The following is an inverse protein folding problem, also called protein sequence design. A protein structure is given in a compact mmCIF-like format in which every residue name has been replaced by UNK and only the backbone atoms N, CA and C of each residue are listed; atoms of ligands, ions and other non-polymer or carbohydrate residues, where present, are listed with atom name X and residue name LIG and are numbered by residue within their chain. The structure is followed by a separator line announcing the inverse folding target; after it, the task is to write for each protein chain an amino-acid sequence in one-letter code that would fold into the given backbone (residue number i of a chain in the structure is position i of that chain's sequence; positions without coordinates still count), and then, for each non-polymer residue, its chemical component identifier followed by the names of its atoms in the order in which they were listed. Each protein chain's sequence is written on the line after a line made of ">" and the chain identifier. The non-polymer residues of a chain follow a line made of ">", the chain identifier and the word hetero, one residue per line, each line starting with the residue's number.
data_IF_516590746630
#
_entry.id   IF_516590746630
#
_cell.length_a   1.000
_cell.length_b   1.000
_cell.length_c   1.000
_cell.angle_alpha   90.00
_cell.angle_beta   90.00
_cell.angle_gamma   90.00
#
_symmetry.space_group_name_H-M   'P 1'
#
loop_
_entity.id
_entity.type
_entity.pdbx_description
1 polymer ?
#
# COMPACT_ATOMS: atom_id res chain seq x y z
N UNK A 1 -0.24 -24.89 2.35
CA UNK A 1 -0.73 -25.10 0.97
C UNK A 1 0.41 -24.31 0.64
N UNK A 2 1.51 -24.80 -0.68
CA UNK A 2 2.31 -24.59 -1.35
C UNK A 2 2.09 -23.45 -2.09
N UNK A 3 2.45 -22.35 -2.05
CA UNK A 3 1.97 -21.01 -2.88
C UNK A 3 2.94 -21.22 -4.36
N UNK A 4 1.98 -20.62 -5.21
CA UNK A 4 2.96 -20.76 -6.48
C UNK A 4 3.13 -19.56 -7.11
N UNK A 5 4.21 -18.88 -6.77
CA UNK A 5 4.63 -17.49 -7.60
C UNK A 5 4.85 -17.32 -8.75
N UNK A 6 4.94 -18.38 -9.79
CA UNK A 6 5.09 -17.98 -10.97
C UNK A 6 3.84 -17.81 -11.73
N UNK A 7 2.77 -17.91 -11.19
CA UNK A 7 1.14 -17.24 -11.70
C UNK A 7 1.22 -15.68 -11.73
N UNK A 8 1.77 -15.24 -10.89
CA UNK A 8 1.89 -13.58 -10.28
C UNK A 8 2.35 -12.91 -11.13
N UNK A 9 1.90 -11.64 -11.54
CA UNK A 9 2.50 -10.63 -12.66
C UNK A 9 3.79 -10.02 -12.04
N UNK A 10 3.12 -9.83 -10.30
CA UNK A 10 4.33 -9.12 -9.67
C UNK A 10 5.68 -9.69 -10.06
N UNK A 11 6.07 -11.16 -9.43
CA UNK A 11 6.92 -12.01 -9.97
C UNK A 11 7.23 -12.31 -11.19
N UNK A 12 6.32 -11.84 -12.39
CA UNK A 12 7.11 -11.84 -13.60
C UNK A 12 7.85 -11.75 -14.70
N UNK A 13 8.36 -11.81 -15.46
CA UNK A 13 9.86 -11.16 -16.16
C UNK A 13 9.13 -10.52 -16.93
N UNK A 14 9.39 -8.91 -16.77
CA UNK A 14 8.88 -7.94 -18.13
C UNK A 14 10.28 -8.33 -19.37
N UNK A 15 9.59 -8.83 -20.42
CA UNK A 15 10.56 -9.12 -21.88
C UNK A 15 11.02 -7.78 -22.25
N UNK A 16 10.35 -6.63 -22.15
CA UNK A 16 11.33 -5.52 -22.40
C UNK A 16 12.77 -4.75 -21.65
N UNK A 17 12.62 -5.61 -20.43
CA UNK A 17 13.99 -5.23 -19.46
C UNK A 17 14.82 -6.77 -19.47
N UNK A 18 14.56 -8.03 -20.65
CA UNK A 18 15.22 -8.94 -20.42
C UNK A 18 16.76 -8.72 -20.63
N UNK A 19 17.56 -7.73 -21.04
CA UNK A 19 18.92 -7.50 -21.05
C UNK A 19 19.12 -5.90 -20.21
N UNK A 20 18.44 -5.66 -19.22
CA UNK A 20 18.87 -4.11 -18.72
C UNK A 20 19.91 -3.85 -18.19
N UNK A 21 20.33 -5.01 -17.79
CA UNK A 21 21.47 -4.90 -17.00
C UNK A 21 22.73 -4.58 -18.00
N UNK A 22 22.67 -5.01 -19.28
CA UNK A 22 23.99 -4.86 -20.51
C UNK A 22 23.83 -3.25 -21.32
N UNK A 23 22.23 -2.68 -21.03
CA UNK A 23 22.18 -1.42 -21.70
C UNK A 23 23.04 -0.38 -21.16
N UNK A 24 23.17 1.07 -22.45
CA UNK A 24 23.90 2.08 -22.23
C UNK A 24 23.15 2.68 -21.24
N UNK A 25 23.34 3.64 -20.10
CA UNK A 25 22.25 4.25 -19.15
C UNK A 25 21.07 4.69 -19.72
N UNK A 26 21.02 5.38 -20.67
CA UNK A 26 20.13 6.44 -21.67
C UNK A 26 18.97 5.51 -21.72
N UNK A 27 19.09 4.39 -22.35
CA UNK A 27 18.42 3.05 -22.76
C UNK A 27 17.67 2.24 -21.33
N UNK A 28 18.41 2.13 -20.79
CA UNK A 28 18.04 1.31 -19.26
C UNK A 28 16.75 2.78 -18.48
N UNK A 29 17.21 3.78 -18.95
CA UNK A 29 16.12 4.32 -18.20
C UNK A 29 15.34 5.07 -19.11
N UNK A 30 14.76 4.62 -20.46
CA UNK A 30 13.80 4.81 -21.28
C UNK A 30 13.49 3.82 -21.34
N UNK A 31 13.96 2.53 -21.17
CA UNK A 31 12.67 1.33 -20.69
C UNK A 31 11.82 1.53 -18.94
N UNK A 32 12.71 2.40 -18.35
CA UNK A 32 11.92 2.69 -17.26
C UNK A 32 10.91 3.26 -17.25
N UNK A 33 11.34 4.30 -17.92
CA UNK A 33 10.31 5.45 -17.75
C UNK A 33 9.11 4.97 -18.79
N UNK A 34 9.06 4.09 -19.74
CA UNK A 34 8.07 3.17 -20.64
C UNK A 34 7.46 2.35 -19.81
N UNK A 35 7.60 1.99 -18.74
CA UNK A 35 6.70 1.06 -18.00
C UNK A 35 6.08 2.12 -17.33
N UNK A 36 6.86 3.12 -16.53
CA UNK A 36 6.00 3.93 -15.75
C UNK A 36 4.82 5.01 -16.04
N UNK A 37 5.06 4.83 -17.60
CA UNK A 37 3.87 5.67 -18.27
C UNK A 37 2.75 4.81 -18.43
N UNK A 38 2.56 3.31 -18.18
CA UNK A 38 1.38 2.54 -18.47
C UNK A 38 0.82 2.64 -16.99
N UNK A 39 1.58 3.01 -15.60
CA UNK A 39 1.21 3.29 -14.62
C UNK A 39 -0.67 4.29 -14.52
N UNK A 40 -0.55 5.67 -15.09
CA UNK A 40 -1.58 6.06 -15.39
C UNK A 40 -2.66 5.31 -15.95
N UNK A 41 -2.36 4.67 -16.81
CA UNK A 41 -3.37 3.89 -17.63
C UNK A 41 -4.12 2.84 -16.88
N UNK A 42 -3.20 2.22 -16.14
CA UNK A 42 -4.30 0.94 -15.30
C UNK A 42 -4.89 1.76 -13.88
N UNK A 43 -3.89 2.91 -13.51
CA UNK A 43 -5.26 3.34 -12.39
C UNK A 43 -6.73 4.24 -13.29
N UNK A 44 -6.36 4.41 -14.17
CA UNK A 44 -7.61 5.17 -14.88
C UNK A 44 -8.54 3.91 -15.05
N UNK A 45 -7.99 2.59 -15.78
CA UNK A 45 -8.80 1.65 -15.36
C UNK A 45 -10.06 1.03 -14.18
N UNK A 46 -9.36 1.50 -13.29
CA UNK A 46 -10.14 1.48 -11.60
C UNK A 46 -10.18 2.60 -10.72
N UNK A 47 -10.73 3.47 -11.78
CA UNK A 47 -11.31 4.90 -11.17
C UNK A 47 -12.59 4.28 -10.85
N UNK A 48 -13.75 3.78 -11.47
CA UNK A 48 -15.36 3.58 -10.68
C UNK A 48 -14.77 2.29 -9.23
N UNK A 49 -13.71 1.95 -9.22
CA UNK A 49 -13.48 1.30 -7.44
C UNK A 49 -12.97 2.48 -7.21
N UNK A 50 -11.93 2.86 -7.39
CA UNK A 50 -11.35 4.61 -6.57
C UNK A 50 -12.48 5.20 -6.16
N UNK A 51 -13.82 5.24 -7.00
CA UNK A 51 -15.00 6.48 -6.63
C UNK A 51 -15.32 6.00 -5.36
N UNK A 52 -15.64 4.36 -5.50
CA UNK A 52 -16.80 4.17 -4.35
C UNK A 52 -16.02 4.03 -3.07
N UNK A 53 -14.78 3.59 -3.25
CA UNK A 53 -13.81 3.81 -1.80
C UNK A 53 -13.61 5.50 -1.09
N UNK A 54 -13.85 6.35 -1.78
CA UNK A 54 -13.48 7.88 -1.70
C UNK A 54 -15.25 7.73 -1.22
N UNK A 55 -16.19 7.43 -1.86
CA UNK A 55 -17.31 7.81 -1.21
C UNK A 55 -17.69 7.09 0.29
N UNK A 56 -17.51 5.93 0.56
CA UNK A 56 -16.96 5.28 1.75
C UNK A 56 -16.22 6.32 2.60
N UNK A 57 -15.20 6.52 2.19
CA UNK A 57 -14.34 7.17 3.21
C UNK A 57 -15.24 8.88 3.93
N UNK A 58 -15.63 9.37 2.79
CA UNK A 58 -16.47 10.38 3.03
C UNK A 58 -17.08 10.15 3.96
N UNK A 59 -18.44 8.80 3.95
CA UNK A 59 -19.65 8.29 5.00
C UNK A 59 -18.45 8.31 6.02
N UNK A 60 -17.67 7.90 5.77
CA UNK A 60 -16.88 7.18 7.44
C UNK A 60 -16.66 8.81 8.07
N UNK A 61 -16.22 9.25 7.17
CA UNK A 61 -15.67 11.05 8.22
C UNK A 61 -16.78 12.06 8.68
N UNK A 62 -17.65 11.52 7.83
CA UNK A 62 -18.93 12.14 8.33
C UNK A 62 -19.18 11.55 9.34
N UNK A 63 -19.80 10.52 9.53
CA UNK A 63 -20.04 9.77 11.25
C UNK A 63 -18.46 9.67 12.23
N UNK A 64 -17.67 10.35 11.84
CA UNK A 64 -16.62 10.73 12.86
C UNK A 64 -15.82 9.33 12.86
N UNK A 65 -15.35 8.75 11.85
CA UNK A 65 -14.57 7.19 11.39
C UNK A 65 -13.27 7.93 10.81
N UNK A 66 -12.37 6.82 10.97
CA UNK A 66 -11.17 7.01 10.59
C UNK A 66 -10.66 6.79 9.07
N UNK A 67 -9.66 6.83 8.38
CA UNK A 67 -9.36 6.31 7.35
C UNK A 67 -7.97 5.88 7.93
N UNK A 68 -7.85 4.25 7.50
CA UNK A 68 -6.74 3.69 8.15
C UNK A 68 -5.86 2.48 7.31
N UNK A 69 -4.81 3.13 6.35
CA UNK A 69 -4.12 2.43 5.67
C UNK A 69 -3.15 1.84 6.19
N UNK A 70 -3.55 0.09 5.78
CA UNK A 70 -2.07 -0.95 6.58
C UNK A 70 -1.09 -1.57 5.30
N UNK A 71 -0.13 -1.94 5.75
CA UNK A 71 1.01 -2.17 4.86
C UNK A 71 2.19 -2.60 4.52
N UNK A 72 2.94 -3.02 4.31
CA UNK A 72 3.83 -3.75 4.78
C UNK A 72 5.46 -2.98 4.00
N UNK A 73 6.62 -2.99 3.80
CA UNK A 73 7.40 -2.11 3.44
C UNK A 73 7.27 -0.86 2.58
N UNK A 74 7.47 -1.10 1.23
CA UNK A 74 6.71 -0.16 0.66
C UNK A 74 5.74 0.63 0.57
N UNK A 75 4.77 -0.23 0.60
CA UNK A 75 3.12 -0.40 0.84
C UNK A 75 2.79 0.22 1.80
N UNK A 76 3.72 -0.03 2.94
CA UNK A 76 3.15 0.74 4.64
C UNK A 76 3.63 2.03 4.54
N UNK A 77 4.74 1.86 3.90
CA UNK A 77 5.40 3.39 4.30
C UNK A 77 4.62 4.50 3.18
N UNK A 78 4.09 4.50 1.70
CA UNK A 78 3.59 5.24 0.87
C UNK A 78 2.17 5.11 1.79
N UNK A 79 1.25 4.57 2.76
CA UNK A 79 0.14 4.83 3.58
C UNK A 79 0.44 5.86 4.81
N UNK A 80 2.17 5.79 5.19
CA UNK A 80 2.50 7.08 6.29
C UNK A 80 3.07 8.09 5.30
N UNK A 81 3.22 8.12 4.47
CA UNK A 81 3.20 9.37 3.47
C UNK A 81 2.17 9.94 3.41
N UNK A 82 1.44 9.13 2.57
CA UNK A 82 -0.25 10.06 2.72
C UNK A 82 -0.42 10.64 3.51
N UNK A 83 -0.57 9.70 5.04
CA UNK A 83 -1.59 10.19 6.16
C UNK A 83 -0.85 11.38 6.71
N UNK A 84 0.14 11.25 6.44
CA UNK A 84 1.32 12.92 7.33
C UNK A 84 1.11 13.85 6.54
N UNK A 85 0.74 13.95 5.43
CA UNK A 85 0.43 15.22 4.56
C UNK A 85 -1.48 15.89 4.94
N UNK A 86 -2.02 14.97 4.70
CA UNK A 86 -3.04 15.19 5.22
C UNK A 86 -3.23 16.44 6.33
N UNK A 87 -2.89 16.52 7.34
CA UNK A 87 -3.03 17.69 8.42
C UNK A 87 -2.14 18.68 8.30
N UNK A 88 -1.01 18.95 7.41
CA UNK A 88 -0.74 20.04 6.90
C UNK A 88 -1.50 20.42 5.73
N UNK A 89 -1.63 19.62 4.92
CA UNK A 89 -2.43 19.98 3.59
C UNK A 89 -4.18 20.70 3.80
N UNK A 90 -4.71 19.83 4.51
CA UNK A 90 -6.14 19.87 4.97
C UNK A 90 -6.90 20.51 6.08
N UNK A 91 -5.92 20.63 7.29
CA UNK A 91 -5.89 21.19 8.42
C UNK A 91 -6.68 20.00 9.08
N UNK A 92 -6.56 18.99 8.72
CA UNK A 92 -7.05 18.13 9.51
C UNK A 92 -6.70 17.43 10.91
N UNK A 93 -6.97 17.11 11.99
CA UNK A 93 -6.60 15.79 12.95
C UNK A 93 -5.75 15.42 12.41
N UNK A 94 -4.39 14.77 13.18
CA UNK A 94 -3.55 13.91 12.41
C UNK A 94 -4.41 12.27 12.97
N UNK A 95 -5.16 12.19 13.70
CA UNK A 95 -5.87 10.95 14.17
C UNK A 95 -6.73 10.73 12.89
N UNK A 96 -7.26 11.20 11.92
CA UNK A 96 -8.19 10.97 10.95
C UNK A 96 -7.85 10.59 9.95
N UNK A 97 -6.65 10.21 9.62
CA UNK A 97 -6.07 9.54 8.18
C UNK A 97 -4.58 9.06 8.99
N UNK A 98 -4.59 7.68 8.96
CA UNK A 98 -3.43 6.72 10.07
C UNK A 98 -2.98 5.67 8.92
N UNK A 99 -1.53 5.89 8.87
CA UNK A 99 -0.27 5.08 8.27
C UNK A 99 0.09 3.84 9.36
N UNK A 100 -0.31 2.69 9.01
CA UNK A 100 0.04 1.50 10.10
C UNK A 100 1.00 0.66 8.50
N UNK A 101 2.49 0.28 9.30
CA UNK A 101 3.15 -0.42 8.75
C UNK A 101 3.34 -1.79 9.80
N UNK A 102 3.73 -2.66 9.01
CA UNK A 102 4.36 -3.84 10.06
C UNK A 102 5.77 -3.68 10.21
N UNK A 103 6.08 -4.30 11.69
CA UNK A 103 6.90 -3.65 12.09
C UNK A 103 6.74 -2.83 12.64
N UNK A 104 6.38 -1.77 12.86
CA UNK A 104 6.12 -0.55 13.34
C UNK A 104 7.11 0.38 13.07
N UNK A 105 7.41 1.54 14.08
CA UNK A 105 8.25 2.28 14.12
C UNK A 105 9.07 2.47 13.62
N UNK A 106 10.15 1.19 13.25
CA UNK A 106 11.29 0.92 12.73
C UNK A 106 11.07 0.63 11.31
N UNK A 107 10.31 -0.21 11.19
CA UNK A 107 9.82 -0.71 9.62
C UNK A 107 10.19 0.94 8.77
N UNK A 108 9.80 2.01 9.40
CA UNK A 108 9.65 3.23 8.44
C UNK A 108 11.32 3.59 7.90
N UNK A 109 12.27 3.42 9.04
CA UNK A 109 13.68 3.72 8.38
C UNK A 109 14.28 2.55 8.15
N UNK A 110 14.33 1.14 8.39
CA UNK A 110 15.05 0.17 7.97
C UNK A 110 13.79 -1.06 7.66
N UNK A 111 14.04 -2.59 6.42
CA UNK A 111 13.10 -3.28 6.45
C UNK A 111 13.50 -4.12 8.01
N UNK A 112 12.48 -4.41 7.99
CA UNK A 112 12.16 -5.42 9.38
C UNK A 112 11.96 -6.69 9.02
N UNK A 113 12.59 -7.94 9.12
CA UNK A 113 12.09 -9.44 8.43
C UNK A 113 11.11 -9.87 8.80
N UNK A 114 10.65 -10.92 8.39
CA UNK A 114 9.42 -11.48 8.48
C UNK A 114 8.16 -10.73 9.20
N UNK A 115 8.39 -9.24 8.86
CA UNK A 115 7.42 -8.47 9.59
C UNK A 115 5.73 -8.91 8.64
N UNK A 116 5.82 -8.87 7.65
CA UNK A 116 4.98 -8.80 6.29
C UNK A 116 3.83 -10.28 6.67
N UNK A 117 5.14 -11.32 7.46
CA UNK A 117 4.49 -12.63 7.57
C UNK A 117 3.80 -13.07 8.48
N UNK A 118 3.87 -11.86 9.04
CA UNK A 118 2.90 -12.53 10.61
C UNK A 118 1.25 -11.66 10.53
N UNK A 119 0.30 -12.25 10.22
CA UNK A 119 -1.50 -11.85 10.34
C UNK A 119 -1.97 -11.27 11.53
N UNK A 120 -1.07 -11.92 12.76
CA UNK A 120 -1.47 -11.43 13.90
C UNK A 120 -0.98 -9.73 14.63
N UNK A 121 0.10 -9.44 13.73
CA UNK A 121 0.37 -8.07 14.15
C UNK A 121 -0.45 -7.05 13.28
N UNK A 122 -1.25 -7.25 12.36
CA UNK A 122 -1.76 -6.19 11.34
C UNK A 122 -3.17 -6.52 13.01
N UNK A 123 -3.27 -7.74 12.83
CA UNK A 123 -4.82 -7.93 14.06
C UNK A 123 -4.61 -6.98 14.97
N UNK A 124 -3.15 -7.06 15.83
CA UNK A 124 -3.06 -6.28 17.01
C UNK A 124 -2.72 -4.72 16.61
N UNK A 125 -2.28 -4.37 15.70
CA UNK A 125 -1.84 -3.15 15.40
C UNK A 125 -3.42 -2.48 15.27
N UNK A 126 -4.26 -3.12 14.76
CA UNK A 126 -5.89 -2.61 14.51
C UNK A 126 -6.31 -2.53 15.80
N UNK A 127 -6.40 -3.70 16.75
CA UNK A 127 -6.79 -3.70 18.10
C UNK A 127 -6.08 -2.25 18.80
N UNK A 128 -4.75 -2.22 18.84
CA UNK A 128 -4.29 -0.63 19.49
C UNK A 128 -4.61 0.36 19.08
N UNK A 129 -4.79 0.93 18.05
CA UNK A 129 -5.81 1.74 17.43
C UNK A 129 -7.21 2.02 17.96
N UNK A 130 -8.29 1.00 18.82
CA UNK A 130 -9.47 0.92 18.90
C UNK A 130 -10.05 0.85 17.69
N UNK A 131 -9.54 0.31 16.81
CA UNK A 131 -10.44 0.33 15.42
C UNK A 131 -11.79 -0.48 15.42
N UNK A 132 -12.70 0.09 14.85
CA UNK A 132 -14.53 -0.39 15.20
C UNK A 132 -14.81 0.09 13.69
N UNK A 133 -16.12 -0.05 14.02
CA UNK A 133 -17.22 -0.26 12.66
C UNK A 133 -17.22 1.17 11.93
N UNK A 134 -16.72 2.40 12.62
CA UNK A 134 -17.13 3.24 12.18
C UNK A 134 -15.67 3.59 11.12
N UNK A 135 -14.82 3.41 11.30
CA UNK A 135 -13.65 3.09 10.33
C UNK A 135 -13.49 2.48 8.66
N UNK A 136 -12.63 2.94 8.23
CA UNK A 136 -12.19 2.64 7.06
C UNK A 136 -10.89 2.02 6.55
N UNK A 137 -10.72 0.32 6.57
CA UNK A 137 -9.34 -0.11 6.58
C UNK A 137 -8.83 0.13 4.62
N UNK A 138 -8.06 0.22 4.61
CA UNK A 138 -7.45 0.03 2.98
C UNK A 138 -5.86 -0.71 2.83
N UNK A 139 -5.72 -2.21 2.79
CA UNK A 139 -4.80 -2.58 2.85
C UNK A 139 -4.31 -2.86 1.43
N UNK A 140 -3.14 -2.56 1.92
CA UNK A 140 -2.11 -2.22 0.50
C UNK A 140 -0.95 -3.40 0.25
N UNK A 141 -1.24 -4.22 -0.67
CA UNK A 141 -0.34 -5.06 -1.02
C UNK A 141 -0.30 -5.23 -2.54
N UNK A 142 1.30 -4.86 -3.26
CA UNK A 142 1.39 -5.02 -4.80
C UNK A 142 1.15 -6.88 -4.53
N UNK A 143 1.29 -7.60 -3.92
CA UNK A 143 1.29 -8.94 -4.32
C UNK A 143 -0.29 -9.63 -4.17
N UNK A 144 -0.92 -8.73 -3.84
CA UNK A 144 -2.44 -9.01 -2.85
C UNK A 144 -2.64 -10.11 -2.35
N UNK A 145 -1.23 -10.63 -0.95
CA UNK A 145 -1.23 -11.88 -0.46
C UNK A 145 -0.53 -11.90 1.00
N UNK A 146 -0.35 -10.40 1.01
CA UNK A 146 0.52 -10.70 2.63
C UNK A 146 0.18 -10.54 3.11
N UNK A 147 0.44 -12.09 4.30
CA UNK A 147 -0.14 -12.30 5.49
C UNK A 147 -0.70 -11.13 6.41
N UNK A 148 0.47 -10.47 6.62
CA UNK A 148 -0.03 -8.60 7.75
C UNK A 148 -1.05 -7.48 7.39
N UNK A 149 -1.47 -7.88 5.94
CA UNK A 149 -2.55 -7.09 5.05
C UNK A 149 -3.79 -8.06 5.17
N UNK A 150 -3.59 -9.18 5.25
CA UNK A 150 -4.72 -10.52 5.56
C UNK A 150 -5.23 -10.74 6.61
N UNK A 151 -4.58 -10.93 7.90
CA UNK A 151 -4.48 -11.08 9.07
C UNK A 151 -5.86 -9.96 9.91
N UNK A 152 -6.77 -8.52 9.05
CA UNK A 152 -6.79 -7.95 10.16
C UNK A 152 -8.69 -8.16 9.92
#
# INVERSE_FOLDING_TARGET
>A
MKINLSQMVTESRNPASSQIDTLPTLDMLAVINSEDQKVPLAVAATLPEIARVVDLVVEAFANGGRLIYCGAGTSGRLGILDASECPPTYGTPREQVVGLIAGGHAAILQAVENAEDSPQMGEQDLRNLDFNARDVLVGIAASGRTPYVLGQ
#
